data_IF_547499317430
#
_entry.id   IF_547499317430
#
_cell.length_a   1.000
_cell.length_b   1.000
_cell.length_c   1.000
_cell.angle_alpha   90.00
_cell.angle_beta   90.00
_cell.angle_gamma   90.00
#
_symmetry.space_group_name_H-M   'P 1'
#
loop_
_entity.id
_entity.type
_entity.pdbx_description
1 polymer ?
#
# COMPACT_ATOMS: atom_id res chain seq x y z
N UNK A 1 -3.81 11.34 -23.54
CA UNK A 1 -4.05 10.33 -22.43
C UNK A 1 -3.04 10.11 -21.43
N UNK A 2 -2.65 10.51 -20.28
CA UNK A 2 -1.49 10.06 -19.22
C UNK A 2 -2.13 9.12 -17.93
N UNK A 3 -1.17 8.22 -17.75
CA UNK A 3 -2.31 7.20 -16.52
C UNK A 3 -0.51 7.27 -15.73
N UNK A 4 -0.61 7.48 -14.23
CA UNK A 4 0.57 7.43 -13.95
C UNK A 4 0.08 5.90 -13.46
N UNK A 5 1.42 4.97 -13.11
CA UNK A 5 1.23 3.45 -12.23
C UNK A 5 2.54 3.71 -11.24
N UNK A 6 1.83 3.56 -9.64
CA UNK A 6 2.38 3.54 -8.54
C UNK A 6 2.79 2.49 -8.10
N UNK A 7 4.27 1.44 -8.24
CA UNK A 7 3.82 0.27 -7.99
C UNK A 7 4.61 -0.35 -6.60
N UNK A 8 5.09 1.13 -5.57
CA UNK A 8 5.93 1.23 -4.41
C UNK A 8 5.89 2.18 -3.94
N UNK A 9 4.68 2.04 -3.21
CA UNK A 9 4.14 3.17 -2.03
C UNK A 9 5.20 2.74 -0.88
N UNK A 10 5.91 3.65 -0.58
CA UNK A 10 6.71 2.93 1.13
C UNK A 10 5.75 2.88 2.02
N UNK A 11 4.39 3.72 2.25
CA UNK A 11 3.96 3.69 3.37
C UNK A 11 2.73 2.26 3.44
N UNK A 12 2.13 2.43 2.23
CA UNK A 12 1.88 0.92 2.13
C UNK A 12 2.24 -0.30 2.34
N UNK A 13 3.14 -0.66 1.46
CA UNK A 13 4.28 -1.68 1.78
C UNK A 13 4.72 -1.53 3.35
N UNK A 14 5.28 -0.64 4.17
CA UNK A 14 5.47 -0.76 5.39
C UNK A 14 4.49 -1.42 5.98
N UNK A 15 3.10 -1.13 5.99
CA UNK A 15 1.75 -1.45 6.51
C UNK A 15 1.93 -3.22 6.51
N UNK A 16 2.16 -2.83 4.98
CA UNK A 16 1.57 -4.55 4.93
C UNK A 16 2.75 -5.71 5.68
N UNK A 17 3.88 -5.11 5.43
CA UNK A 17 5.13 -5.91 5.79
C UNK A 17 4.82 -5.96 7.27
N UNK A 18 4.42 -5.05 8.20
CA UNK A 18 3.79 -4.88 9.33
C UNK A 18 3.17 -5.83 9.82
N UNK A 19 2.02 -5.95 9.04
CA UNK A 19 0.77 -6.62 9.20
C UNK A 19 1.15 -8.16 9.59
N UNK A 20 1.98 -8.37 8.44
CA UNK A 20 2.35 -10.13 8.21
C UNK A 20 3.55 -10.79 9.13
N UNK A 21 4.34 -9.45 9.70
CA UNK A 21 5.13 -9.65 10.35
C UNK A 21 4.55 -10.13 11.80
N UNK A 22 3.84 -8.98 12.18
CA UNK A 22 2.84 -9.55 13.90
C UNK A 22 1.59 -10.15 13.67
N UNK A 23 1.42 -10.70 12.37
CA UNK A 23 -0.08 -11.63 12.57
C UNK A 23 -1.11 -10.84 12.48
N UNK A 24 -0.90 -9.47 12.30
CA UNK A 24 -2.40 -8.17 12.44
C UNK A 24 -3.16 -8.78 10.84
N UNK A 25 -4.62 -8.05 11.18
CA UNK A 25 -5.83 -8.34 10.04
C UNK A 25 -6.79 -8.09 10.37
N UNK A 26 -7.43 -6.95 9.76
CA UNK A 26 -8.82 -7.01 9.41
C UNK A 26 -9.18 -8.31 8.52
N UNK A 27 -10.72 -8.46 8.64
CA UNK A 27 -11.03 -9.32 6.92
C UNK A 27 -11.09 -8.24 6.13
N UNK A 28 -10.73 -8.76 5.09
CA UNK A 28 -10.84 -8.12 3.66
C UNK A 28 -9.55 -7.03 3.03
N UNK A 29 -8.09 -7.73 3.27
CA UNK A 29 -7.03 -7.05 3.19
C UNK A 29 -6.09 -8.34 3.08
N UNK A 30 -6.03 -8.76 1.41
CA UNK A 30 -5.44 -10.03 0.78
C UNK A 30 -3.94 -10.21 1.58
N UNK A 31 -3.32 -11.58 1.05
CA UNK A 31 -1.98 -11.80 1.61
C UNK A 31 -1.15 -10.94 0.71
N UNK A 32 0.17 -10.89 1.02
CA UNK A 32 1.37 -10.52 0.03
C UNK A 32 2.37 -11.27 -0.36
N UNK A 33 2.45 -11.12 -1.25
CA UNK A 33 3.76 -12.35 -2.20
C UNK A 33 5.10 -12.08 -1.26
N UNK A 34 5.75 -12.90 -1.89
CA UNK A 34 7.25 -13.16 -1.41
C UNK A 34 7.58 -12.88 0.32
N UNK A 35 6.69 -12.76 0.95
CA UNK A 35 7.11 -12.62 2.90
C UNK A 35 7.37 -14.39 2.96
N UNK A 36 6.78 -15.24 2.27
CA UNK A 36 7.57 -16.42 2.92
C UNK A 36 9.08 -17.01 2.62
N UNK A 37 9.20 -17.36 3.74
CA UNK A 37 10.44 -17.44 3.96
C UNK A 37 11.74 -17.15 4.36
N UNK A 38 11.05 -15.65 4.72
CA UNK A 38 12.32 -14.50 4.85
C UNK A 38 12.77 -14.21 6.25
N UNK A 39 12.12 -15.54 7.04
CA UNK A 39 12.59 -16.21 8.72
C UNK A 39 14.09 -16.91 8.30
N UNK A 40 15.02 -17.07 9.27
CA UNK A 40 15.93 -18.06 9.33
C UNK A 40 15.24 -19.23 10.17
N UNK A 41 14.78 -20.10 9.63
CA UNK A 41 14.55 -21.00 10.63
C UNK A 41 13.05 -21.74 10.15
N UNK A 42 12.29 -21.06 9.45
CA UNK A 42 11.05 -21.34 9.49
C UNK A 42 9.99 -20.92 10.87
N UNK A 43 10.30 -19.91 11.35
CA UNK A 43 9.34 -19.06 12.23
C UNK A 43 9.25 -17.41 12.15
N UNK A 44 8.32 -17.11 11.40
CA UNK A 44 8.23 -15.36 11.33
C UNK A 44 9.20 -14.62 10.29
N UNK A 45 8.73 -13.82 10.11
CA UNK A 45 9.38 -12.85 9.09
C UNK A 45 10.57 -11.90 9.97
N UNK A 46 11.07 -12.87 9.40
CA UNK A 46 12.55 -12.43 9.93
C UNK A 46 12.73 -12.59 11.46
N UNK A 47 13.26 -11.59 12.07
CA UNK A 47 13.21 -11.57 13.75
C UNK A 47 12.45 -10.73 14.21
N UNK A 48 11.34 -10.10 13.58
CA UNK A 48 9.89 -9.12 13.41
C UNK A 48 9.49 -9.71 14.72
N UNK A 49 9.13 -9.13 15.60
CA UNK A 49 7.75 -9.30 16.71
C UNK A 49 7.30 -8.08 17.22
N UNK A 50 6.08 -8.31 17.63
CA UNK A 50 5.10 -7.17 18.09
C UNK A 50 5.72 -6.92 19.55
N UNK A 51 5.95 -5.21 19.95
CA UNK A 51 5.97 -5.20 21.37
C UNK A 51 5.67 -5.81 22.00
N UNK A 52 6.19 -6.41 23.36
CA UNK A 52 5.37 -6.78 24.41
C UNK A 52 4.66 -5.88 25.20
N UNK A 53 5.19 -4.29 25.02
CA UNK A 53 4.33 -3.31 25.69
C UNK A 53 2.93 -3.09 25.47
N UNK A 54 2.99 -2.96 24.32
CA UNK A 54 1.37 -2.94 23.24
C UNK A 54 0.78 -3.46 23.30
N UNK A 55 0.73 -5.02 23.05
CA UNK A 55 0.20 -5.77 23.24
C UNK A 55 -0.78 -6.12 22.00
N UNK A 56 -1.43 -7.43 21.08
CA UNK A 56 -2.00 -7.63 19.88
C UNK A 56 -3.22 -6.90 19.60
N UNK A 57 -3.90 -6.53 20.60
CA UNK A 57 -5.92 -6.47 20.19
C UNK A 57 -5.40 -4.47 20.20
N UNK A 58 -4.44 -3.94 20.66
CA UNK A 58 -3.86 -2.19 20.61
C UNK A 58 -2.93 -1.93 19.11
N UNK A 59 -2.44 -3.00 19.04
CA UNK A 59 -1.53 -2.97 17.72
C UNK A 59 -2.43 -2.96 16.23
N UNK A 60 -3.57 -4.51 16.61
CA UNK A 60 -4.50 -4.42 15.79
C UNK A 60 -5.25 -3.34 15.40
N UNK A 61 -5.53 -2.64 16.59
CA UNK A 61 -6.83 -1.19 16.37
C UNK A 61 -5.83 -0.12 15.61
N UNK A 62 -4.33 0.30 15.99
CA UNK A 62 -3.81 1.21 15.70
C UNK A 62 -3.26 1.55 14.30
N UNK A 63 -3.05 -0.18 13.64
CA UNK A 63 -3.01 -1.06 12.56
C UNK A 63 -3.96 -0.11 11.39
N UNK A 64 -5.15 -0.70 11.87
CA UNK A 64 -6.10 -0.52 11.23
C UNK A 64 -6.91 0.75 11.17
N UNK A 65 -6.64 1.43 12.11
CA UNK A 65 -6.78 3.31 12.30
C UNK A 65 -5.62 3.87 11.06
N UNK A 66 -4.61 3.60 11.17
CA UNK A 66 -3.30 3.78 10.39
C UNK A 66 -3.39 3.51 8.79
N UNK A 67 -4.04 1.77 8.51
CA UNK A 67 -4.41 1.30 7.00
C UNK A 67 -5.06 2.36 6.48
N UNK A 68 -6.78 2.61 7.36
CA UNK A 68 -7.87 3.55 7.00
C UNK A 68 -7.10 4.42 6.50
N UNK A 69 -6.51 5.77 7.46
CA UNK A 69 -6.12 7.21 7.22
C UNK A 69 -5.28 6.99 5.79
N UNK A 70 -4.52 5.92 5.43
CA UNK A 70 -3.50 5.92 4.58
C UNK A 70 -4.24 6.03 3.26
N UNK A 71 -5.60 5.55 2.72
CA UNK A 71 -6.17 5.89 2.09
C UNK A 71 -6.51 6.80 1.81
N UNK A 72 -6.68 8.28 2.83
CA UNK A 72 -7.33 9.41 2.49
C UNK A 72 -6.05 10.62 1.81
N UNK A 73 -4.82 9.97 1.61
CA UNK A 73 -4.09 10.92 0.59
C UNK A 73 -4.47 10.70 -0.86
N UNK A 74 -5.28 9.48 -1.20
CA UNK A 74 -5.56 9.36 -2.17
C UNK A 74 -7.03 9.64 -2.96
N UNK A 75 -8.16 10.07 -1.69
CA UNK A 75 -9.42 10.45 -1.64
C UNK A 75 -9.06 12.60 -2.24
N UNK A 76 -9.58 12.19 -3.88
CA UNK A 76 -9.24 13.66 -4.28
C UNK A 76 -9.90 14.59 -3.65
N UNK A 77 -10.94 14.50 -2.83
CA UNK A 77 -12.20 15.51 -2.26
C UNK A 77 -11.49 16.44 -1.33
N UNK A 78 -10.08 16.04 -1.18
CA UNK A 78 -9.64 17.30 -0.03
C UNK A 78 -8.02 17.26 -0.29
N UNK A 79 -8.08 18.30 -1.06
CA UNK A 79 -6.91 19.80 -1.66
C UNK A 79 -7.06 20.79 -0.91
N UNK A 80 -8.25 20.88 0.32
CA UNK A 80 -8.54 21.73 1.08
C UNK A 80 -7.93 21.57 2.22
N UNK A 81 -7.15 22.48 2.53
CA UNK A 81 -6.42 21.83 3.79
C UNK A 81 -7.42 22.00 5.01
N UNK A 82 -7.57 20.83 5.50
CA UNK A 82 -8.51 20.66 6.74
C UNK A 82 -8.08 21.34 8.19
N UNK A 83 -8.81 21.92 8.42
CA UNK A 83 -8.40 22.42 9.91
C UNK A 83 -8.11 21.40 10.85
N UNK A 84 -6.65 21.72 11.19
CA UNK A 84 -6.26 20.83 12.68
C UNK A 84 -7.39 20.07 13.47
N UNK A 85 -7.43 18.37 13.38
CA UNK A 85 -8.28 18.66 14.27
C UNK A 85 -8.16 18.27 15.89
N UNK A 86 -9.27 18.35 17.08
CA UNK A 86 -8.40 18.81 18.12
C UNK A 86 -7.48 17.48 18.83
N UNK A 87 -7.25 16.48 18.62
CA UNK A 87 -6.20 15.40 18.70
C UNK A 87 -4.67 15.64 18.16
N UNK A 88 -4.85 15.85 17.48
CA UNK A 88 -3.73 16.91 16.32
C UNK A 88 -3.21 18.02 17.34
N UNK A 89 -3.93 18.95 17.48
CA UNK A 89 -3.92 20.21 18.64
C UNK A 89 -3.15 19.87 20.05
N UNK A 90 -4.07 18.53 20.88
CA UNK A 90 -3.22 18.35 22.00
C UNK A 90 -1.79 17.76 21.53
N UNK A 91 -1.68 16.39 20.45
CA UNK A 91 -0.28 16.32 20.11
C UNK A 91 0.81 17.55 19.57
N UNK A 92 0.10 18.48 18.87
CA UNK A 92 1.33 19.98 19.35
C UNK A 92 1.54 20.75 20.15
N UNK A 93 0.64 20.83 20.73
CA UNK A 93 0.37 21.87 22.46
C UNK A 93 1.61 20.56 23.10
N UNK A 94 1.61 19.15 23.16
CA UNK A 94 2.31 18.73 24.14
C UNK A 94 3.60 18.03 23.66
N UNK A 95 3.87 18.52 22.06
CA UNK A 95 5.38 17.60 21.46
C UNK A 95 6.16 18.89 21.47
N UNK A 96 7.40 18.88 22.00
CA UNK A 96 8.56 20.16 21.50
C UNK A 96 8.70 20.22 20.00
N UNK A 97 9.25 21.43 19.78
CA UNK A 97 9.33 21.69 18.33
C UNK A 97 10.19 20.55 17.36
N UNK A 98 11.29 20.09 18.24
CA UNK A 98 11.98 19.42 17.70
C UNK A 98 11.60 17.71 17.43
N UNK A 99 10.34 17.41 17.88
CA UNK A 99 9.83 16.37 17.13
C UNK A 99 9.08 16.40 16.41
N UNK A 100 8.21 17.98 16.35
CA UNK A 100 6.68 17.92 15.83
C UNK A 100 7.35 17.38 14.28
N UNK A 101 8.16 17.32 13.81
CA UNK A 101 8.98 16.88 12.10
C UNK A 101 8.86 15.27 12.73
N UNK A 102 8.77 15.00 13.34
CA UNK A 102 8.89 13.40 13.33
C UNK A 102 7.41 12.85 13.81
N UNK A 103 6.29 13.48 13.70
CA UNK A 103 4.91 13.74 14.20
C UNK A 103 4.62 13.95 13.07
N UNK A 104 4.63 14.92 11.65
CA UNK A 104 3.73 15.44 10.79
C UNK A 104 5.07 14.74 8.92
N UNK A 105 5.76 14.17 9.58
CA UNK A 105 6.14 13.82 8.56
C UNK A 105 5.66 12.45 8.48
N UNK A 106 4.72 12.13 7.08
CA UNK A 106 4.27 11.26 6.36
C UNK A 106 5.10 10.25 5.77
N UNK A 107 5.55 10.01 6.87
CA UNK A 107 5.96 8.46 7.31
C UNK A 107 5.56 7.35 8.34
N UNK A 108 5.67 6.40 8.42
CA UNK A 108 5.75 5.30 8.87
C UNK A 108 5.75 5.88 10.20
N UNK A 109 4.43 5.94 10.99
CA UNK A 109 4.77 6.19 12.58
C UNK A 109 6.34 5.34 13.55
N UNK A 110 6.65 5.73 14.61
CA UNK A 110 7.71 5.38 14.43
C UNK A 110 7.52 4.22 15.36
N UNK A 111 6.76 4.14 16.01
CA UNK A 111 5.63 2.98 16.07
C UNK A 111 5.29 1.14 15.52
N UNK A 112 5.74 1.81 14.08
CA UNK A 112 5.99 0.81 12.90
C UNK A 112 7.21 0.47 12.76
N UNK A 113 8.29 0.96 13.41
CA UNK A 113 9.91 0.74 13.29
C UNK A 113 10.09 0.15 14.78
N UNK A 114 9.52 0.20 15.49
CA UNK A 114 9.55 -0.75 16.52
C UNK A 114 9.21 -2.24 16.87
N UNK A 115 10.38 -3.10 16.80
CA UNK A 115 10.23 -4.27 16.49
C UNK A 115 9.68 -5.09 15.49
N UNK A 116 10.46 -4.41 14.40
CA UNK A 116 10.22 -4.11 13.21
C UNK A 116 11.75 -5.33 12.74
N UNK A 117 11.76 -6.24 11.96
CA UNK A 117 13.69 -6.39 11.69
C UNK A 117 13.52 -5.70 10.41
N UNK A 118 14.40 -4.73 10.19
CA UNK A 118 14.41 -3.95 8.63
C UNK A 118 15.23 -4.27 7.70
N UNK A 119 15.63 -5.35 8.33
CA UNK A 119 16.79 -6.11 7.47
C UNK A 119 15.98 -7.25 6.68
N UNK A 120 14.73 -7.93 7.43
CA UNK A 120 14.12 -8.95 6.42
C UNK A 120 12.91 -7.72 6.06
N UNK A 121 12.53 -6.58 6.32
CA UNK A 121 11.60 -5.38 5.31
C UNK A 121 12.66 -5.33 4.16
N UNK A 122 13.84 -4.51 4.33
CA UNK A 122 14.37 -4.23 3.82
C UNK A 122 14.91 -5.59 1.87
N UNK A 123 14.75 -6.41 2.32
CA UNK A 123 15.21 -7.46 1.44
C UNK A 123 13.80 -8.10 1.20
N UNK A 124 12.50 -8.08 1.73
CA UNK A 124 11.45 -7.97 0.58
C UNK A 124 11.18 -6.96 -0.25
N UNK A 125 11.43 -5.52 0.42
CA UNK A 125 11.72 -4.75 -0.65
C UNK A 125 11.91 -4.77 -1.76
N UNK A 126 13.27 -4.95 -1.67
CA UNK A 126 13.84 -5.30 -2.84
C UNK A 126 13.62 -6.28 -3.69
N UNK A 127 13.08 -7.32 -3.03
CA UNK A 127 12.81 -8.37 -4.05
C UNK A 127 11.08 -8.02 -4.65
N UNK A 128 10.34 -7.40 -4.09
CA UNK A 128 9.18 -6.24 -5.23
C UNK A 128 9.65 -5.37 -6.22
N UNK A 129 11.34 -5.07 -5.66
CA UNK A 129 11.66 -4.12 -6.62
C UNK A 129 11.98 -4.61 -8.38
N UNK A 130 12.95 -6.14 -7.58
CA UNK A 130 13.73 -6.81 -8.45
C UNK A 130 12.64 -7.39 -9.88
N UNK A 131 11.28 -8.25 -8.87
CA UNK A 131 10.41 -8.35 -9.81
C UNK A 131 9.92 -7.58 -10.70
N UNK A 132 9.32 -5.99 -10.11
CA UNK A 132 9.15 -4.92 -11.21
C UNK A 132 9.53 -4.76 -12.13
N UNK A 133 11.36 -4.28 -12.12
CA UNK A 133 11.68 -4.12 -12.89
C UNK A 133 12.25 -5.34 -14.10
N UNK A 134 11.89 -7.00 -13.21
CA UNK A 134 12.17 -7.68 -14.59
C UNK A 134 10.58 -7.62 -15.28
N UNK A 135 9.95 -7.25 -14.85
CA UNK A 135 8.64 -6.81 -15.34
C UNK A 135 8.57 -5.87 -16.69
N UNK A 136 9.39 -4.80 -16.13
CA UNK A 136 9.69 -3.68 -17.37
C UNK A 136 10.74 -3.73 -18.53
N UNK A 137 11.26 -5.21 -18.23
CA UNK A 137 12.00 -5.90 -19.29
C UNK A 137 11.25 -6.06 -20.38
N UNK A 138 10.34 -6.35 -20.76
CA UNK A 138 9.45 -6.89 -21.57
C UNK A 138 9.06 -5.46 -22.74
N UNK A 139 8.66 -5.87 -24.33
CA UNK A 139 8.89 -5.03 -25.19
C UNK A 139 7.86 -4.30 -24.72
N UNK A 140 7.76 -3.07 -24.82
CA UNK A 140 5.88 -1.90 -24.62
C UNK A 140 5.02 -2.86 -25.17
N UNK A 141 5.43 -3.36 -27.08
CA UNK A 141 3.87 -3.83 -26.92
C UNK A 141 3.37 -5.17 -26.11
N UNK A 142 4.31 -5.91 -25.02
CA UNK A 142 3.80 -6.97 -24.38
C UNK A 142 3.63 -6.43 -22.86
N UNK A 143 4.18 -4.85 -22.79
CA UNK A 143 3.24 -3.91 -21.55
C UNK A 143 1.76 -4.27 -21.31
N UNK A 144 0.75 -4.43 -20.36
CA UNK A 144 -0.08 -4.50 -20.09
C UNK A 144 -1.25 -3.54 -20.33
N UNK A 145 -0.36 -2.45 -20.26
CA UNK A 145 -1.29 -0.88 -20.78
C UNK A 145 -1.34 -1.36 -22.27
N UNK A 146 -0.61 -1.91 -23.22
CA UNK A 146 -0.83 -1.88 -24.30
C UNK A 146 -1.86 -3.09 -24.86
N UNK A 147 -1.44 -3.93 -24.08
CA UNK A 147 -2.74 -5.25 -24.09
C UNK A 147 -3.73 -4.79 -24.01
N UNK A 148 -4.26 -4.21 -23.29
CA UNK A 148 -5.23 -3.34 -21.98
C UNK A 148 -6.16 -1.85 -23.11
N UNK A 149 -5.18 -1.62 -23.77
CA UNK A 149 -5.30 -0.52 -24.38
C UNK A 149 -6.70 0.29 -24.82
N UNK A 150 -7.87 -0.68 -25.15
CA UNK A 150 -9.08 0.15 -25.28
C UNK A 150 -9.82 0.13 -23.95
N UNK A 151 -9.24 -1.32 -22.92
CA UNK A 151 -9.91 -0.90 -21.98
C UNK A 151 -9.26 0.22 -20.97
N UNK A 152 -8.33 0.39 -21.69
CA UNK A 152 -7.32 1.69 -20.47
C UNK A 152 -8.22 2.97 -20.88
N UNK A 153 -8.36 3.13 -22.39
CA UNK A 153 -8.65 4.34 -22.87
C UNK A 153 -10.30 4.56 -22.30
N UNK A 154 -10.92 3.73 -22.36
CA UNK A 154 -12.52 3.63 -21.76
C UNK A 154 -12.56 3.99 -20.05
N UNK A 155 -11.43 3.53 -19.66
CA UNK A 155 -11.20 3.90 -18.06
C UNK A 155 -10.77 5.21 -17.76
N UNK A 156 -9.78 5.75 -18.36
CA UNK A 156 -9.77 6.75 -18.48
C UNK A 156 -10.67 8.06 -18.70
N UNK A 157 -11.20 7.86 -19.97
CA UNK A 157 -12.33 8.32 -20.15
C UNK A 157 -13.33 8.56 -19.49
N UNK A 158 -13.60 7.64 -17.95
CA UNK A 158 -14.65 8.24 -17.05
C UNK A 158 -13.63 8.46 -16.01
N UNK A 159 -12.03 8.90 -16.16
CA UNK A 159 -11.60 10.12 -15.17
C UNK A 159 -10.44 9.04 -14.65
N UNK A 160 -10.12 7.58 -14.95
CA UNK A 160 -9.27 7.18 -14.36
C UNK A 160 -7.58 7.71 -14.75
N UNK A 161 -6.88 8.24 -13.95
CA UNK A 161 -5.61 8.78 -14.16
C UNK A 161 -4.21 8.06 -12.93
N UNK A 162 -4.84 7.30 -12.22
CA UNK A 162 -3.54 6.38 -10.98
C UNK A 162 -3.93 4.75 -11.28
N UNK A 163 -3.06 4.28 -10.86
CA UNK A 163 -2.82 2.99 -10.95
C UNK A 163 -2.32 3.11 -9.98
N UNK A 164 -2.65 2.43 -8.72
CA UNK A 164 -1.91 1.59 -7.42
C UNK A 164 -1.78 0.02 -7.44
N UNK A 165 -0.48 -0.44 -8.04
CA UNK A 165 -0.09 -1.54 -8.03
C UNK A 165 0.30 -2.21 -6.50
N UNK A 166 -0.25 -3.17 -5.46
CA UNK A 166 0.25 -3.58 -4.49
C UNK A 166 0.55 -4.99 -4.39
N UNK A 167 1.34 -5.17 -4.12
CA UNK A 167 1.84 -6.78 -3.89
C UNK A 167 1.02 -7.92 -3.24
N UNK A 168 0.08 -7.79 -3.48
CA UNK A 168 -1.14 -8.90 -3.06
C UNK A 168 -1.15 -10.12 -3.85
N UNK A 169 -1.40 -11.21 -3.44
CA UNK A 169 -1.35 -12.55 -3.74
C UNK A 169 -2.99 -12.73 -4.37
N UNK A 170 -2.90 -13.03 -5.76
CA UNK A 170 -3.95 -13.54 -6.78
C UNK A 170 -4.52 -12.29 -7.27
N UNK A 171 -6.17 -12.45 -7.71
CA UNK A 171 -6.52 -11.59 -7.74
C UNK A 171 -7.19 -10.41 -7.14
N UNK A 172 -7.10 -9.19 -7.51
CA UNK A 172 -7.52 -8.13 -6.40
C UNK A 172 -7.73 -6.89 -7.40
N UNK A 173 -8.58 -6.06 -7.14
CA UNK A 173 -8.97 -4.87 -8.03
C UNK A 173 -10.02 -4.64 -7.17
N UNK A 174 -9.66 -2.80 -7.23
CA UNK A 174 -10.88 -2.07 -6.07
C UNK A 174 -10.24 -0.55 -6.91
N UNK A 175 -11.86 -0.39 -6.89
CA UNK A 175 -12.20 1.07 -7.92
C UNK A 175 -12.13 2.14 -6.40
N UNK A 176 -11.04 2.58 -5.69
CA UNK A 176 -11.48 3.54 -4.85
C UNK A 176 -11.90 4.49 -5.08
N UNK A 177 -11.82 5.44 -5.98
CA UNK A 177 -12.59 6.70 -6.34
C UNK A 177 -12.60 6.62 -8.22
N UNK A 178 -13.07 7.93 -8.67
CA UNK A 178 -12.57 8.05 -10.42
C UNK A 178 -11.29 8.04 -10.66
N UNK A 179 -10.44 8.52 -10.36
CA UNK A 179 -9.26 8.88 -10.35
C UNK A 179 -8.07 7.87 -9.84
N UNK A 180 -8.10 6.69 -9.34
CA UNK A 180 -7.36 5.60 -8.34
C UNK A 180 -8.17 4.32 -8.82
N UNK A 181 -7.24 3.16 -9.46
CA UNK A 181 -7.47 1.86 -9.11
C UNK A 181 -6.82 1.10 -8.59
N UNK A 182 -6.95 0.03 -7.85
CA UNK A 182 -6.32 -0.24 -6.92
C UNK A 182 -6.10 -2.10 -7.66
N UNK A 183 -4.89 -2.50 -8.06
CA UNK A 183 -5.20 -4.09 -8.45
C UNK A 183 -3.82 -4.17 -8.09
N UNK A 184 -4.07 -6.03 -7.87
CA UNK A 184 -2.52 -6.63 -7.80
C UNK A 184 -1.58 -7.24 -8.71
N UNK A 185 -0.32 -7.50 -8.77
CA UNK A 185 0.62 -8.02 -9.90
C UNK A 185 0.30 -8.79 -10.93
N UNK A 186 -0.25 -9.28 -10.39
CA UNK A 186 -1.27 -10.63 -11.29
C UNK A 186 -2.42 -9.79 -12.09
N UNK A 187 -3.55 -9.28 -11.24
CA UNK A 187 -4.61 -8.65 -12.22
C UNK A 187 -3.57 -8.19 -13.22
N UNK A 188 -2.81 -7.18 -13.33
CA UNK A 188 -2.17 -5.92 -14.12
C UNK A 188 -2.06 -7.49 -14.94
N UNK A 189 -1.09 -8.08 -14.75
CA UNK A 189 -0.69 -8.87 -15.77
C UNK A 189 -1.06 -9.75 -16.78
N UNK A 190 -2.22 -9.95 -16.58
CA UNK A 190 -3.17 -10.94 -17.26
C UNK A 190 -4.35 -9.88 -17.91
N UNK A 191 -4.30 -9.89 -19.02
CA UNK A 191 -4.90 -9.10 -20.21
C UNK A 191 -6.42 -8.80 -19.90
N UNK A 192 -7.52 -10.40 -19.36
CA UNK A 192 -8.53 -10.50 -19.00
C UNK A 192 -8.76 -10.25 -17.54
N UNK A 193 -8.36 -10.16 -16.87
CA UNK A 193 -7.96 -9.72 -15.14
C UNK A 193 -8.37 -8.40 -15.21
N UNK A 194 -7.08 -7.62 -16.12
CA UNK A 194 -6.71 -6.13 -15.80
C UNK A 194 -7.77 -5.29 -16.62
N UNK A 195 -8.43 -5.74 -18.02
CA UNK A 195 -9.48 -5.55 -18.50
C UNK A 195 -10.95 -4.83 -17.96
N UNK A 196 -11.08 -6.23 -17.04
CA UNK A 196 -11.95 -6.61 -16.28
C UNK A 196 -11.95 -5.23 -14.99
N UNK A 197 -10.38 -4.93 -14.47
CA UNK A 197 -10.43 -4.47 -13.17
C UNK A 197 -10.72 -2.84 -13.97
N UNK A 198 -10.11 -2.62 -14.69
CA UNK A 198 -10.65 -1.05 -15.40
C UNK A 198 -11.85 -0.79 -15.93
N UNK A 199 -12.74 -1.55 -15.84
CA UNK A 199 -14.25 -1.50 -16.24
C UNK A 199 -14.88 -1.51 -14.61
N UNK A 200 -14.52 -1.39 -13.60
CA UNK A 200 -15.17 -1.19 -12.25
C UNK A 200 -15.37 0.26 -11.99
N UNK A 201 -16.57 0.35 -11.81
CA UNK A 201 -16.89 1.63 -11.46
C UNK A 201 -16.88 2.39 -9.99
N UNK A 202 -16.49 3.49 -9.87
CA UNK A 202 -15.79 4.15 -8.60
C UNK A 202 -16.51 3.88 -7.47
N UNK A 203 -16.54 3.63 -6.50
CA UNK A 203 -16.86 3.66 -5.43
C UNK A 203 -17.66 4.86 -4.72
N UNK A 204 -18.69 5.30 -4.51
CA UNK A 204 -19.39 6.30 -4.62
C UNK A 204 -19.99 7.04 -3.51
#
# INVERSE_FOLDING_TARGET
>A
MVISIDENDALLLRLLFVRAAWGLGAIGVPAVVGLIGIGVGGAGIGASRLPSDVGFAKADYLWRDEWERSWERFDVRDRRVRPMDARHREVLDATPDEELGAVYLIGPSRFWSEGIDEEAFDRWNRGLFERTIQGHRAPLEESPERRALLALVSAWETGLTNILQLPYEGYFAERINAQYLVVSEETRREVTLYSRALALPPTS
#
